data_IF_702789844447
#
_entry.id   IF_702789844447
#
_cell.length_a   1.000
_cell.length_b   1.000
_cell.length_c   1.000
_cell.angle_alpha   90.00
_cell.angle_beta   90.00
_cell.angle_gamma   90.00
#
_symmetry.space_group_name_H-M   'P 1'
#
loop_
_entity.id
_entity.type
_entity.pdbx_description
1 polymer ?
#
# COMPACT_ATOMS: atom_id res chain seq x y z
N UNK A 1 12.59 55.22 114.21
CA UNK A 1 12.40 55.20 112.79
C UNK A 1 11.63 54.58 112.09
N UNK A 2 10.64 54.34 111.83
CA UNK A 2 9.64 53.65 111.67
C UNK A 2 9.33 52.59 110.38
N UNK A 3 8.54 51.99 110.50
CA UNK A 3 8.83 50.36 109.86
C UNK A 3 7.22 50.62 109.18
N UNK A 4 7.00 50.37 107.62
CA UNK A 4 6.02 50.12 106.99
C UNK A 4 6.40 49.48 105.68
N UNK A 5 5.69 48.92 104.69
CA UNK A 5 4.87 47.42 104.80
C UNK A 5 5.03 47.46 103.34
N UNK A 6 4.59 46.31 103.21
CA UNK A 6 4.30 44.86 101.71
C UNK A 6 3.50 45.78 101.15
N UNK A 7 3.70 45.43 99.74
CA UNK A 7 2.72 44.56 98.74
C UNK A 7 3.12 43.87 97.85
N UNK A 8 2.66 42.43 97.20
CA UNK A 8 3.23 41.86 96.26
C UNK A 8 2.18 42.68 95.12
N UNK A 9 2.56 42.83 93.71
CA UNK A 9 1.97 42.68 92.89
C UNK A 9 1.85 41.10 91.62
N UNK A 10 1.17 40.37 92.05
CA UNK A 10 0.74 39.60 91.02
C UNK A 10 0.36 39.88 89.77
N UNK A 11 1.18 40.35 89.06
CA UNK A 11 0.72 40.37 87.39
C UNK A 11 0.38 39.12 86.69
N UNK A 12 -1.07 38.22 86.57
CA UNK A 12 -1.29 37.38 86.01
C UNK A 12 -1.15 37.57 83.92
N UNK A 13 0.30 36.59 83.54
CA UNK A 13 -0.35 37.06 82.09
C UNK A 13 -1.35 36.48 81.11
N UNK A 14 -2.14 36.82 81.63
CA UNK A 14 -3.03 36.22 80.68
C UNK A 14 -2.71 35.68 79.12
N UNK A 15 -2.81 34.41 78.91
CA UNK A 15 -1.92 34.37 77.20
C UNK A 15 -3.47 33.08 76.74
N UNK A 16 -3.99 33.84 75.89
CA UNK A 16 -5.12 33.52 74.67
C UNK A 16 -4.21 33.67 73.35
N UNK A 17 -3.54 34.87 73.23
CA UNK A 17 -2.71 34.83 71.74
C UNK A 17 -2.08 33.34 70.98
N UNK A 18 -1.32 32.76 72.14
CA UNK A 18 -0.80 31.95 71.09
C UNK A 18 -2.01 30.83 70.51
N UNK A 19 -3.17 30.41 70.97
CA UNK A 19 -3.92 30.03 70.26
C UNK A 19 -4.41 30.54 68.75
N UNK A 20 -4.59 31.49 68.98
CA UNK A 20 -4.94 32.64 67.81
C UNK A 20 -3.47 32.49 66.21
N UNK A 21 -2.83 32.42 67.20
CA UNK A 21 -1.18 32.71 66.15
C UNK A 21 -1.08 31.58 65.28
N UNK A 22 -1.22 29.83 66.20
CA UNK A 22 -1.14 28.64 65.86
C UNK A 22 -2.20 28.70 64.72
N UNK A 23 -3.25 28.95 64.62
CA UNK A 23 -4.42 29.06 63.59
C UNK A 23 -4.06 29.98 62.39
N UNK A 24 -3.85 30.98 63.00
CA UNK A 24 -3.35 31.60 61.59
C UNK A 24 -1.54 31.27 60.58
N UNK A 25 -0.95 30.44 61.50
CA UNK A 25 -0.39 29.87 61.10
C UNK A 25 -0.50 28.92 60.13
N UNK A 26 -1.45 28.00 60.85
CA UNK A 26 -2.28 27.02 59.97
C UNK A 26 -2.40 27.07 58.85
N UNK A 27 -3.64 28.31 58.48
CA UNK A 27 -4.15 28.71 57.59
C UNK A 27 -3.56 29.57 56.79
N UNK A 28 -2.33 30.34 57.18
CA UNK A 28 -1.26 30.48 56.06
C UNK A 28 -0.52 29.51 55.49
N UNK A 29 -0.16 28.77 56.32
CA UNK A 29 0.64 27.30 55.29
C UNK A 29 -0.41 26.57 54.48
N UNK A 30 -1.85 26.33 55.02
CA UNK A 30 -2.43 25.76 54.35
C UNK A 30 -2.81 26.36 52.90
N UNK A 31 -2.90 27.48 52.72
CA UNK A 31 -2.66 28.87 51.86
C UNK A 31 -1.51 28.49 50.89
N UNK A 32 -0.61 28.60 51.87
CA UNK A 32 0.45 28.55 50.77
C UNK A 32 1.24 27.09 50.20
N UNK A 33 0.47 25.90 50.81
CA UNK A 33 0.46 24.65 50.15
C UNK A 33 -0.33 24.21 49.41
N UNK A 34 -1.82 25.01 49.07
CA UNK A 34 -2.91 25.14 48.16
C UNK A 34 -2.08 25.57 46.80
N UNK A 35 -1.31 27.15 47.08
CA UNK A 35 -0.68 27.82 46.18
C UNK A 35 0.31 27.18 45.51
N UNK A 36 1.30 26.10 46.18
CA UNK A 36 1.94 25.39 45.52
C UNK A 36 1.84 24.26 44.66
N UNK A 37 0.44 23.78 45.08
CA UNK A 37 -0.11 22.84 44.50
C UNK A 37 -0.86 23.42 43.35
N UNK A 38 -1.39 24.57 43.06
CA UNK A 38 -2.07 25.28 41.79
C UNK A 38 -0.60 25.71 40.91
N UNK A 39 0.48 26.33 41.74
CA UNK A 39 1.31 26.75 40.72
C UNK A 39 2.15 25.27 40.16
N UNK A 40 2.09 23.89 40.92
CA UNK A 40 2.59 22.70 40.44
C UNK A 40 1.88 22.52 39.04
N UNK A 41 0.17 22.28 39.38
CA UNK A 41 -0.83 21.98 38.14
C UNK A 41 -0.37 23.01 36.77
N UNK A 42 -0.15 24.22 37.34
CA UNK A 42 -0.02 24.65 35.94
C UNK A 42 1.17 24.84 35.67
N UNK A 43 2.02 24.45 36.02
CA UNK A 43 3.63 24.12 35.84
C UNK A 43 3.13 22.65 34.32
N UNK A 44 2.76 22.00 35.09
CA UNK A 44 2.63 20.50 34.59
C UNK A 44 1.77 20.35 33.20
N UNK A 45 0.62 21.21 33.43
CA UNK A 45 -0.03 21.92 32.40
C UNK A 45 0.89 22.61 31.03
N UNK A 46 1.27 23.60 31.57
CA UNK A 46 2.03 24.40 30.76
C UNK A 46 3.11 23.68 30.06
N UNK A 47 4.25 22.32 30.69
CA UNK A 47 4.71 21.57 29.98
C UNK A 47 3.86 19.96 28.99
N UNK A 48 3.29 19.85 29.24
CA UNK A 48 2.11 19.53 28.58
C UNK A 48 2.05 20.14 27.27
N UNK A 49 1.06 21.38 27.34
CA UNK A 49 1.50 22.10 26.65
C UNK A 49 2.60 22.18 25.56
N UNK A 50 3.50 22.34 26.07
CA UNK A 50 4.96 22.34 25.23
C UNK A 50 5.07 21.11 24.63
N UNK A 51 4.97 19.86 25.08
CA UNK A 51 5.60 18.26 24.39
C UNK A 51 4.46 18.46 23.32
N UNK A 52 3.02 18.61 23.21
CA UNK A 52 1.94 19.10 22.36
C UNK A 52 2.52 20.20 21.06
N UNK A 53 2.77 20.96 21.57
CA UNK A 53 3.25 21.63 20.90
C UNK A 53 4.44 21.43 19.71
N UNK A 54 5.33 20.71 20.44
CA UNK A 54 6.69 20.30 19.85
C UNK A 54 5.94 18.89 19.21
N UNK A 55 5.49 18.27 19.29
CA UNK A 55 4.87 16.96 18.48
C UNK A 55 4.40 17.33 17.38
N UNK A 56 3.35 18.55 17.33
CA UNK A 56 2.50 18.93 16.58
C UNK A 56 3.73 19.67 15.11
N UNK A 57 4.65 20.45 15.72
CA UNK A 57 5.52 20.88 14.64
C UNK A 57 6.69 19.82 13.96
N UNK A 58 6.78 18.83 15.06
CA UNK A 58 7.32 17.82 14.40
C UNK A 58 6.47 16.97 13.04
N UNK A 59 5.46 16.94 13.45
CA UNK A 59 4.38 16.08 12.72
C UNK A 59 4.29 16.86 11.22
N UNK A 60 3.98 18.11 11.45
CA UNK A 60 3.89 19.29 10.18
C UNK A 60 5.04 18.92 9.79
N UNK A 61 6.37 19.08 10.30
CA UNK A 61 7.81 19.23 9.54
C UNK A 61 7.95 17.54 8.59
N UNK A 62 7.88 16.91 8.88
CA UNK A 62 7.47 15.52 8.43
C UNK A 62 6.98 15.61 7.48
N UNK A 63 5.27 15.99 7.38
CA UNK A 63 4.55 16.21 6.52
C UNK A 63 4.74 17.13 4.98
N UNK A 64 5.90 18.06 5.15
CA UNK A 64 6.25 18.78 4.48
C UNK A 64 7.48 18.32 3.72
N UNK A 65 8.39 17.38 4.21
CA UNK A 65 9.20 16.73 3.97
C UNK A 65 8.70 15.37 3.20
N UNK A 66 7.62 14.51 3.60
CA UNK A 66 6.59 14.35 2.70
C UNK A 66 6.23 14.45 1.14
N UNK A 67 5.35 15.37 1.36
CA UNK A 67 5.60 16.42 0.36
C UNK A 67 6.36 16.66 -0.71
N UNK A 68 7.34 17.13 -0.20
CA UNK A 68 8.72 17.84 -1.04
C UNK A 68 9.25 16.57 -1.79
N UNK A 69 9.49 15.57 -0.63
CA UNK A 69 9.98 13.77 -1.54
C UNK A 69 8.04 13.68 -2.59
N UNK A 70 7.31 13.52 -2.13
CA UNK A 70 6.40 13.46 -3.59
C UNK A 70 7.00 14.20 -4.78
N UNK A 71 6.57 15.61 -4.53
CA UNK A 71 7.08 16.58 -5.97
C UNK A 71 8.29 16.53 -6.42
N UNK A 72 9.61 15.92 -5.72
CA UNK A 72 10.33 15.45 -6.31
C UNK A 72 10.71 14.19 -7.36
N UNK A 73 9.84 13.53 -6.36
CA UNK A 73 9.58 11.72 -7.58
C UNK A 73 8.64 12.31 -8.33
N UNK A 74 7.82 12.89 -8.42
CA UNK A 74 7.02 13.35 -9.80
C UNK A 74 7.40 13.84 -10.76
N UNK A 75 8.26 15.06 -10.12
CA UNK A 75 9.43 15.67 -11.24
C UNK A 75 10.42 15.13 -11.70
N UNK A 76 10.91 14.10 -11.44
CA UNK A 76 12.02 12.95 -11.62
C UNK A 76 11.17 12.31 -12.63
N UNK A 77 9.69 11.54 -12.67
CA UNK A 77 8.94 11.14 -13.35
C UNK A 77 8.55 11.56 -14.57
N UNK A 78 8.30 12.75 -14.19
CA UNK A 78 8.07 13.64 -16.02
C UNK A 78 9.34 14.10 -16.46
N UNK A 79 10.60 14.64 -15.89
CA UNK A 79 11.68 14.88 -16.43
C UNK A 79 11.56 13.12 -17.32
N UNK A 80 11.77 12.22 -17.26
CA UNK A 80 11.99 10.71 -17.44
C UNK A 80 11.30 10.76 -19.17
N UNK A 81 9.75 10.73 -18.69
CA UNK A 81 8.80 10.41 -19.65
C UNK A 81 9.25 11.72 -20.46
N UNK A 82 9.62 13.41 -20.49
CA UNK A 82 10.01 13.69 -21.65
C UNK A 82 11.10 13.61 -22.01
N UNK A 83 11.96 12.92 -21.61
CA UNK A 83 13.64 12.30 -21.96
C UNK A 83 13.29 10.86 -22.74
N UNK A 84 12.44 10.22 -22.47
CA UNK A 84 12.10 9.33 -22.70
C UNK A 84 11.06 9.61 -24.32
N UNK A 85 10.19 10.68 -24.32
CA UNK A 85 9.20 10.87 -25.74
C UNK A 85 10.45 11.51 -26.61
N UNK A 86 10.99 12.45 -26.14
CA UNK A 86 12.54 13.23 -26.98
C UNK A 86 13.61 12.11 -27.66
N UNK A 87 13.90 11.32 -27.18
CA UNK A 87 14.69 9.95 -27.72
C UNK A 87 13.87 9.01 -28.53
N UNK A 88 12.43 9.02 -28.28
CA UNK A 88 11.72 8.30 -29.44
C UNK A 88 11.59 8.93 -30.30
N UNK A 89 11.26 10.48 -30.45
CA UNK A 89 11.29 11.35 -31.05
C UNK A 89 12.39 11.85 -32.21
N UNK A 90 13.64 11.63 -31.70
CA UNK A 90 15.05 11.96 -32.00
C UNK A 90 14.81 10.46 -32.81
N UNK A 91 14.85 9.77 -32.49
CA UNK A 91 15.29 7.99 -32.82
C UNK A 91 13.96 8.16 -34.06
N UNK A 92 12.72 8.40 -34.09
CA UNK A 92 12.05 8.49 -35.91
C UNK A 92 12.30 9.60 -36.47
N UNK A 93 12.99 10.64 -36.11
CA UNK A 93 13.68 11.44 -36.81
C UNK A 93 14.24 10.63 -38.01
N UNK A 94 15.64 10.10 -36.66
CA UNK A 94 16.73 9.73 -37.04
C UNK A 94 16.45 8.41 -38.54
N UNK A 95 15.78 7.22 -38.25
CA UNK A 95 14.79 6.40 -39.10
C UNK A 95 14.50 6.74 -39.98
N UNK A 96 13.94 8.24 -40.11
CA UNK A 96 12.74 8.38 -41.21
C UNK A 96 14.23 9.40 -42.05
N UNK A 97 15.30 9.88 -41.71
CA UNK A 97 16.63 10.36 -42.59
C UNK A 97 17.22 9.33 -43.13
N UNK A 98 17.16 7.91 -42.22
CA UNK A 98 18.07 7.13 -42.79
C UNK A 98 17.06 6.34 -43.90
N UNK A 99 15.45 6.54 -43.87
CA UNK A 99 15.07 5.91 -44.71
C UNK A 99 15.23 6.92 -46.12
N UNK A 100 15.06 8.19 -46.01
CA UNK A 100 15.24 9.12 -47.44
C UNK A 100 16.96 9.14 -48.28
N UNK A 101 17.57 9.17 -47.11
CA UNK A 101 19.00 8.68 -47.67
C UNK A 101 19.28 7.15 -48.54
N UNK A 102 18.56 6.13 -47.92
CA UNK A 102 18.77 4.78 -48.72
C UNK A 102 17.87 4.75 -49.77
N UNK A 103 16.61 5.71 -49.83
CA UNK A 103 15.68 5.87 -50.84
C UNK A 103 16.38 6.70 -51.97
N UNK A 104 17.50 7.92 -51.22
CA UNK A 104 18.06 8.21 -52.70
C UNK A 104 18.91 7.75 -53.17
N UNK A 105 19.93 6.94 -52.63
CA UNK A 105 20.91 6.32 -52.73
C UNK A 105 20.38 4.92 -53.37
N UNK A 106 19.52 4.47 -53.18
CA UNK A 106 18.24 3.58 -54.23
C UNK A 106 18.39 4.23 -55.84
N UNK A 107 17.35 5.67 -55.95
CA UNK A 107 16.92 6.50 -56.91
C UNK A 107 18.29 5.77 -58.16
N UNK A 108 19.07 6.83 -57.38
CA UNK A 108 20.55 7.17 -58.24
C UNK A 108 21.10 5.34 -59.02
N UNK A 109 20.91 4.92 -57.72
CA UNK A 109 21.89 2.98 -58.43
C UNK A 109 20.63 2.30 -59.87
N UNK A 110 19.22 2.63 -59.12
CA UNK A 110 18.15 2.46 -60.60
C UNK A 110 18.73 3.13 -61.64
N UNK A 111 18.56 4.66 -61.61
CA UNK A 111 19.30 5.35 -62.71
C UNK A 111 20.30 4.81 -63.73
N UNK A 112 21.20 4.63 -62.35
CA UNK A 112 22.53 4.11 -63.24
C UNK A 112 22.39 2.94 -64.09
N UNK A 113 21.74 1.86 -63.43
CA UNK A 113 21.88 0.37 -63.65
C UNK A 113 20.57 0.56 -65.39
N UNK A 114 19.80 1.70 -65.03
CA UNK A 114 18.89 1.76 -66.60
C UNK A 114 19.95 2.90 -68.03
N UNK A 115 20.89 4.01 -67.24
CA UNK A 115 21.53 4.78 -67.90
C UNK A 115 23.04 3.63 -68.31
N UNK A 116 23.09 2.71 -68.00
CA UNK A 116 24.23 1.57 -68.36
C UNK A 116 23.54 0.42 -69.67
N UNK A 117 22.44 0.28 -68.69
CA UNK A 117 21.68 -1.18 -70.18
C UNK A 117 21.42 -0.11 -71.09
N UNK A 118 20.83 1.01 -70.97
CA UNK A 118 21.12 1.85 -72.75
C UNK A 118 21.98 2.38 -73.50
N UNK A 119 23.02 2.44 -72.43
CA UNK A 119 24.52 2.84 -73.26
C UNK A 119 24.94 1.46 -73.75
N UNK A 120 24.57 0.20 -73.31
CA UNK A 120 25.17 -0.77 -73.83
C UNK A 120 24.41 -1.34 -74.88
N UNK A 121 22.92 -1.95 -74.18
CA UNK A 121 21.85 -2.43 -74.95
C UNK A 121 21.52 -2.18 -76.42
N UNK A 122 21.66 -0.17 -76.22
CA UNK A 122 20.62 0.34 -77.20
C UNK A 122 21.21 -0.07 -78.67
N UNK A 123 22.13 0.13 -78.76
CA UNK A 123 23.58 -0.05 -79.76
C UNK A 123 23.14 -1.17 -80.55
N UNK A 124 23.38 -2.62 -79.77
CA UNK A 124 22.90 -3.67 -80.44
C UNK A 124 21.54 -4.02 -80.31
N UNK A 125 20.68 -3.52 -80.27
CA UNK A 125 19.25 -3.64 -80.87
C UNK A 125 18.81 -2.68 -81.52
N UNK A 126 19.84 -1.76 -82.12
CA UNK A 126 19.64 -0.69 -83.27
C UNK A 126 20.50 -1.45 -84.05
N UNK A 127 21.58 -2.01 -84.22
CA UNK A 127 22.22 -2.85 -85.34
C UNK A 127 21.45 -3.89 -85.59
N UNK A 128 21.17 -4.65 -84.60
CA UNK A 128 19.88 -5.73 -84.69
C UNK A 128 18.55 -5.77 -85.61
N UNK A 129 18.41 -4.72 -85.60
CA UNK A 129 16.96 -4.36 -86.36
C UNK A 129 17.66 -3.31 -87.43
N UNK A 130 18.37 -3.10 -87.77
CA UNK A 130 18.73 -2.03 -88.85
C UNK A 130 18.88 -2.93 -90.15
N UNK A 131 17.92 -2.89 -91.22
CA UNK A 131 18.03 -3.54 -92.43
C UNK A 131 18.03 -2.77 -93.34
N UNK A 132 19.46 -1.89 -94.46
CA UNK A 132 19.27 -1.13 -95.14
C UNK A 132 17.77 -1.57 -96.22
N UNK A 133 17.51 -2.01 -96.53
CA UNK A 133 16.15 -2.52 -97.20
C UNK A 133 14.89 -1.98 -96.34
N UNK A 134 14.82 -1.39 -94.86
CA UNK A 134 13.41 -1.45 -94.23
C UNK A 134 14.17 -0.86 -93.11
N UNK A 135 14.30 0.47 -93.40
CA UNK A 135 14.89 1.09 -92.34
C UNK A 135 13.87 1.48 -91.41
N UNK A 136 12.62 1.41 -91.36
CA UNK A 136 11.56 1.60 -90.65
C UNK A 136 11.61 0.75 -89.22
N UNK A 137 12.05 -0.46 -89.22
CA UNK A 137 12.59 -1.41 -88.30
C UNK A 137 13.40 -0.72 -86.93
N UNK A 138 14.27 0.59 -87.33
CA UNK A 138 14.52 0.76 -86.06
C UNK A 138 13.51 1.26 -85.22
N UNK A 139 12.43 1.84 -85.74
CA UNK A 139 11.20 2.06 -84.71
C UNK A 139 10.80 0.96 -83.80
N UNK A 140 11.06 -0.55 -83.96
CA UNK A 140 10.67 -1.46 -83.10
C UNK A 140 11.29 -0.92 -81.83
N UNK A 141 12.63 -1.53 -82.01
CA UNK A 141 13.09 -1.12 -80.14
C UNK A 141 12.90 0.64 -80.03
N UNK A 142 12.73 1.61 -80.94
CA UNK A 142 12.47 2.66 -79.70
C UNK A 142 10.70 2.79 -79.22
N UNK A 143 10.05 2.14 -80.07
CA UNK A 143 8.76 2.08 -79.59
C UNK A 143 8.05 0.57 -78.17
N UNK A 144 9.38 -0.28 -77.97
CA UNK A 144 9.14 -0.77 -76.53
C UNK A 144 9.69 -0.67 -75.74
N UNK A 145 11.02 0.04 -76.17
CA UNK A 145 11.27 1.25 -75.15
C UNK A 145 10.16 1.80 -74.45
N UNK A 146 9.73 2.98 -75.55
CA UNK A 146 8.95 4.24 -74.79
C UNK A 146 7.27 3.26 -74.91
N UNK A 147 6.75 2.42 -74.87
CA UNK A 147 6.05 1.37 -74.28
C UNK A 147 6.35 0.94 -72.57
N UNK A 148 7.65 0.45 -72.03
CA UNK A 148 8.44 -0.39 -70.91
C UNK A 148 8.07 1.18 -70.45
N UNK A 149 8.42 2.27 -70.81
CA UNK A 149 8.53 3.77 -70.14
C UNK A 149 6.97 4.42 -69.61
N UNK A 150 6.17 3.81 -70.35
CA UNK A 150 5.02 4.38 -70.35
C UNK A 150 4.16 3.35 -69.38
N UNK A 151 4.63 1.93 -69.42
CA UNK A 151 4.03 1.19 -68.35
C UNK A 151 4.56 1.42 -66.86
N UNK A 152 6.19 1.69 -66.81
CA UNK A 152 7.04 2.52 -65.06
C UNK A 152 6.24 3.45 -65.17
N UNK A 153 5.25 4.08 -65.75
CA UNK A 153 4.99 5.47 -65.38
C UNK A 153 3.70 4.89 -64.93
N UNK A 154 2.71 4.22 -65.92
CA UNK A 154 1.97 4.00 -65.00
C UNK A 154 1.76 2.97 -64.08
N UNK A 155 2.77 2.39 -64.07
CA UNK A 155 2.97 1.57 -62.39
C UNK A 155 3.40 2.65 -61.36
N UNK A 156 4.13 3.41 -61.68
CA UNK A 156 4.49 4.88 -60.75
C UNK A 156 2.90 5.42 -59.72
N UNK A 157 2.28 5.74 -61.21
CA UNK A 157 1.23 6.44 -60.66
C UNK A 157 -0.09 5.89 -60.43
N UNK A 158 -0.16 4.12 -60.32
CA UNK A 158 -1.18 3.40 -60.42
C UNK A 158 -0.80 3.28 -58.28
N UNK A 159 0.92 3.29 -58.24
CA UNK A 159 1.50 3.01 -57.00
C UNK A 159 0.69 4.27 -56.29
N UNK A 160 0.82 5.55 -56.65
CA UNK A 160 0.49 7.08 -56.01
C UNK A 160 -0.64 7.18 -55.25
N UNK A 161 -1.50 6.41 -56.36
CA UNK A 161 -2.88 6.42 -56.43
C UNK A 161 -4.02 5.38 -56.08
N UNK A 162 -2.86 4.39 -55.20
CA UNK A 162 -3.56 3.16 -54.64
C UNK A 162 -4.41 2.17 -55.28
N UNK A 163 -3.84 2.04 -56.84
CA UNK A 163 -4.53 1.12 -57.52
C UNK A 163 -3.58 -0.16 -57.54
N UNK A 164 -4.46 -0.99 -58.85
CA UNK A 164 -3.77 -2.25 -58.84
C UNK A 164 -2.66 -2.19 -59.89
N UNK A 165 -1.10 -2.45 -59.13
CA UNK A 165 -0.23 -1.74 -60.12
C UNK A 165 0.25 -3.21 -60.67
N UNK A 166 -0.51 -4.52 -60.53
CA UNK A 166 0.08 -6.02 -61.34
C UNK A 166 -0.34 -5.64 -62.56
N UNK A 167 -1.26 -5.05 -63.09
CA UNK A 167 -1.07 -4.85 -64.84
C UNK A 167 0.14 -4.40 -65.68
N UNK A 168 0.41 -3.11 -64.92
CA UNK A 168 1.90 -2.69 -65.45
C UNK A 168 2.62 -3.44 -65.54
N UNK A 169 2.92 -3.87 -64.10
CA UNK A 169 4.33 -4.58 -63.85
C UNK A 169 4.39 -6.20 -64.73
N UNK A 170 2.80 -6.72 -65.12
CA UNK A 170 3.06 -7.98 -65.87
C UNK A 170 3.68 -7.55 -67.40
N UNK A 171 3.36 -6.29 -67.89
CA UNK A 171 3.26 -5.46 -69.27
C UNK A 171 5.08 -5.54 -68.97
N UNK A 172 5.41 -4.65 -68.22
CA UNK A 172 7.01 -4.44 -68.29
C UNK A 172 7.74 -5.44 -67.95
N UNK A 173 7.18 -6.98 -67.30
CA UNK A 173 7.93 -8.00 -67.51
C UNK A 173 7.64 -9.38 -69.03
N UNK A 174 6.63 -8.96 -69.17
CA UNK A 174 6.11 -9.57 -70.92
C UNK A 174 7.20 -8.66 -71.62
N UNK A 175 7.76 -7.68 -71.59
CA UNK A 175 8.49 -6.59 -72.32
C UNK A 175 9.58 -6.99 -72.09
N UNK A 176 10.12 -7.40 -71.19
CA UNK A 176 11.38 -7.35 -70.19
C UNK A 176 12.00 -9.16 -70.82
N UNK A 177 10.93 -10.20 -71.13
CA UNK A 177 11.04 -11.36 -71.50
C UNK A 177 11.26 -11.38 -73.17
N UNK A 178 10.38 -10.01 -73.61
CA UNK A 178 10.62 -10.12 -75.17
C UNK A 178 12.21 -9.51 -75.71
N UNK A 179 12.79 -8.33 -75.27
CA UNK A 179 13.52 -8.26 -75.33
C UNK A 179 14.83 -8.76 -74.72
N UNK A 180 14.88 -9.52 -74.22
CA UNK A 180 15.73 -10.49 -73.30
C UNK A 180 16.01 -11.54 -74.06
N UNK A 181 14.46 -11.86 -74.73
CA UNK A 181 14.53 -13.29 -76.07
C UNK A 181 15.33 -12.92 -77.44
N UNK A 182 15.08 -11.75 -78.20
CA UNK A 182 15.97 -10.59 -78.65
C UNK A 182 16.89 -10.54 -78.72
N UNK A 183 17.66 -10.01 -77.64
CA UNK A 183 19.33 -10.11 -77.43
C UNK A 183 19.85 -11.48 -77.32
N UNK A 184 18.99 -12.10 -76.64
CA UNK A 184 19.24 -14.26 -76.83
C UNK A 184 19.57 -14.38 -78.35
N UNK A 185 18.77 -14.44 -78.77
CA UNK A 185 18.48 -14.84 -80.58
C UNK A 185 19.73 -13.97 -81.41
N UNK A 186 19.81 -12.84 -81.65
CA UNK A 186 20.94 -12.41 -82.04
C UNK A 186 21.99 -12.62 -81.84
N UNK A 187 22.13 -12.75 -80.44
CA UNK A 187 23.80 -12.85 -79.72
C UNK A 187 24.14 -14.75 -80.34
N UNK A 188 22.77 -15.76 -80.72
CA UNK A 188 23.15 -16.74 -81.07
C UNK A 188 23.10 -16.90 -82.49
N UNK A 189 22.52 -16.04 -83.38
CA UNK A 189 22.56 -15.94 -84.68
C UNK A 189 23.43 -15.51 -85.18
N UNK A 190 23.87 -14.21 -84.91
CA UNK A 190 24.87 -13.30 -85.25
C UNK A 190 26.56 -13.71 -84.92
N UNK A 191 27.36 -13.98 -85.59
CA UNK A 191 28.66 -13.60 -84.99
C UNK A 191 29.18 -12.96 -84.72
N UNK A 192 28.70 -11.72 -85.21
CA UNK A 192 29.64 -10.27 -85.19
C UNK A 192 28.75 -10.04 -83.62
N UNK A 193 27.78 -10.14 -83.23
CA UNK A 193 27.72 -9.77 -81.93
C UNK A 193 27.89 -10.66 -80.67
N UNK A 194 27.65 -12.03 -80.98
CA UNK A 194 28.19 -13.20 -80.31
C UNK A 194 27.82 -13.54 -78.79
N UNK A 195 27.57 -14.66 -78.91
CA UNK A 195 26.52 -15.63 -77.44
C UNK A 195 27.26 -14.45 -75.97
N UNK A 196 27.95 -13.97 -75.95
CA UNK A 196 28.32 -13.49 -74.69
C UNK A 196 27.38 -12.19 -74.72
N UNK A 197 27.23 -11.21 -75.90
CA UNK A 197 26.90 -9.72 -75.58
C UNK A 197 25.21 -10.71 -75.54
N UNK A 198 25.24 -11.44 -75.97
CA UNK A 198 23.56 -11.94 -76.21
C UNK A 198 22.98 -12.66 -75.01
N UNK A 199 23.81 -12.99 -73.89
CA UNK A 199 23.74 -13.52 -73.15
C UNK A 199 23.54 -11.85 -71.88
N UNK A 200 24.46 -11.08 -71.61
CA UNK A 200 24.88 -10.24 -71.14
C UNK A 200 23.39 -9.18 -71.33
N UNK A 201 23.30 -8.67 -72.71
CA UNK A 201 21.71 -7.85 -73.16
C UNK A 201 20.53 -8.96 -72.44
N UNK A 202 20.69 -10.55 -72.63
CA UNK A 202 19.35 -10.67 -72.16
C UNK A 202 19.20 -10.84 -70.48
N UNK A 203 20.37 -11.04 -69.52
CA UNK A 203 20.54 -10.21 -68.09
C UNK A 203 20.19 -8.80 -68.04
N UNK A 204 20.62 -8.24 -68.68
CA UNK A 204 20.12 -6.45 -68.27
C UNK A 204 18.69 -6.16 -68.70
N UNK A 205 18.18 -7.22 -69.46
CA UNK A 205 16.93 -6.85 -70.15
C UNK A 205 15.81 -7.03 -68.74
N UNK A 206 16.17 -8.31 -67.84
CA UNK A 206 15.19 -8.98 -66.91
C UNK A 206 16.25 -8.41 -65.60
N UNK A 207 16.84 -8.17 -65.37
CA UNK A 207 17.74 -7.30 -64.09
C UNK A 207 16.25 -5.93 -64.00
N UNK A 208 16.71 -5.24 -64.75
CA UNK A 208 15.77 -3.97 -64.55
C UNK A 208 14.36 -4.12 -63.80
N UNK A 209 13.64 -5.00 -64.56
CA UNK A 209 12.53 -5.31 -63.64
C UNK A 209 12.20 -5.27 -62.86
N UNK A 210 13.07 -6.73 -62.62
CA UNK A 210 13.32 -7.53 -61.43
C UNK A 210 13.70 -7.36 -59.87
N UNK A 211 14.59 -5.68 -60.12
CA UNK A 211 15.11 -4.89 -58.92
C UNK A 211 13.75 -4.32 -58.71
N UNK A 212 13.51 -3.49 -59.72
CA UNK A 212 12.41 -2.40 -60.00
C UNK A 212 11.00 -3.43 -58.82
N UNK A 213 10.64 -4.46 -59.29
CA UNK A 213 9.16 -5.16 -58.58
C UNK A 213 9.90 -4.99 -57.25
N UNK A 214 11.26 -5.81 -56.82
CA UNK A 214 11.38 -6.38 -55.68
C UNK A 214 11.25 -4.95 -54.74
N UNK A 215 11.71 -3.80 -55.38
CA UNK A 215 12.00 -2.82 -54.43
C UNK A 215 10.36 -1.91 -54.63
N UNK A 216 9.59 -1.92 -55.25
CA UNK A 216 8.13 -1.36 -55.07
C UNK A 216 7.37 -2.22 -54.48
N UNK A 217 7.52 -3.68 -54.48
CA UNK A 217 6.89 -4.35 -52.63
C UNK A 217 7.14 -4.51 -51.88
N UNK A 218 8.38 -3.56 -51.54
CA UNK A 218 9.05 -3.78 -50.57
C UNK A 218 8.15 -1.85 -49.67
N UNK A 219 7.62 -1.06 -50.79
CA UNK A 219 7.44 0.32 -50.26
C UNK A 219 5.92 -0.28 -50.13
N UNK A 220 4.84 -0.86 -51.39
CA UNK A 220 3.83 -1.03 -51.31
C UNK A 220 3.26 -1.80 -49.80
N UNK A 221 4.16 -2.75 -49.88
CA UNK A 221 4.00 -3.48 -48.21
C UNK A 221 3.63 -2.82 -47.41
N UNK A 222 5.08 -1.53 -47.20
CA UNK A 222 5.20 -0.76 -45.78
C UNK A 222 4.00 0.21 -45.85
N UNK A 223 3.29 0.41 -46.54
CA UNK A 223 2.61 1.84 -47.14
C UNK A 223 1.05 1.14 -46.58
N UNK A 224 0.88 -0.05 -47.60
CA UNK A 224 -0.38 -0.92 -47.21
C UNK A 224 -0.50 -1.40 -45.62
N UNK A 225 0.17 -0.68 -44.74
CA UNK A 225 0.56 -1.69 -43.40
C UNK A 225 0.73 -3.10 -43.37
N UNK A 226 0.84 -3.87 -44.41
CA UNK A 226 1.11 -4.91 -43.99
C UNK A 226 2.50 -5.62 -43.43
N UNK A 227 2.37 -6.51 -42.18
CA UNK A 227 2.98 -6.17 -41.20
C UNK A 227 4.65 -7.31 -42.43
N UNK A 228 6.08 -7.38 -42.13
CA UNK A 228 6.96 -7.86 -42.54
C UNK A 228 7.09 -8.95 -42.17
N UNK A 229 7.42 -9.83 -42.50
CA UNK A 229 7.94 -11.50 -41.85
C UNK A 229 8.35 -11.28 -40.76
N UNK A 230 9.63 -10.48 -40.39
CA UNK A 230 10.17 -10.11 -39.25
C UNK A 230 9.14 -9.51 -38.05
N UNK A 231 8.67 -8.63 -38.65
CA UNK A 231 7.31 -8.19 -37.60
C UNK A 231 6.29 -9.15 -37.25
N UNK A 232 5.94 -9.94 -38.37
CA UNK A 232 5.29 -11.31 -37.78
C UNK A 232 5.68 -11.55 -36.84
N UNK A 233 6.56 -12.69 -36.67
CA UNK A 233 7.77 -13.33 -36.14
C UNK A 233 7.73 -12.25 -34.58
N UNK A 234 7.86 -11.18 -34.66
CA UNK A 234 8.20 -10.31 -33.37
C UNK A 234 7.13 -10.45 -32.59
N UNK A 235 5.82 -9.88 -33.57
CA UNK A 235 4.62 -10.18 -32.83
C UNK A 235 4.14 -11.43 -32.08
N UNK A 236 4.25 -12.29 -33.03
CA UNK A 236 4.21 -14.16 -32.19
C UNK A 236 5.08 -14.07 -31.89
N UNK A 237 6.20 -14.07 -30.83
CA UNK A 237 7.07 -13.76 -29.97
C UNK A 237 6.74 -13.16 -29.13
N UNK A 238 5.87 -11.83 -28.96
CA UNK A 238 5.42 -11.45 -27.78
C UNK A 238 3.88 -12.15 -27.64
N UNK A 239 3.10 -12.22 -28.64
CA UNK A 239 1.92 -12.68 -28.22
C UNK A 239 2.35 -14.52 -27.17
N UNK A 240 3.30 -15.15 -27.60
CA UNK A 240 3.54 -16.30 -27.05
C UNK A 240 4.37 -15.90 -25.29
N UNK A 241 4.98 -14.82 -25.09
CA UNK A 241 5.72 -13.87 -24.07
C UNK A 241 4.47 -13.82 -23.28
N UNK A 242 3.52 -13.43 -23.47
CA UNK A 242 2.13 -12.29 -23.01
C UNK A 242 1.65 -13.57 -22.62
N UNK A 243 1.38 -14.75 -23.43
CA UNK A 243 0.56 -16.10 -23.11
C UNK A 243 0.90 -17.06 -21.64
N UNK A 244 3.00 -16.84 -21.97
CA UNK A 244 3.30 -18.03 -21.17
C UNK A 244 3.35 -16.73 -19.23
N UNK A 245 3.41 -15.48 -19.46
CA UNK A 245 3.01 -14.93 -18.38
C UNK A 245 1.63 -14.80 -17.78
N UNK A 246 0.97 -14.77 -18.50
CA UNK A 246 -0.24 -15.00 -17.92
C UNK A 246 -0.72 -16.49 -17.76
N UNK A 247 -0.13 -17.48 -17.85
CA UNK A 247 0.06 -18.81 -17.63
C UNK A 247 0.85 -19.65 -16.36
N UNK A 248 2.02 -18.49 -16.41
CA UNK A 248 2.69 -18.46 -14.69
C UNK A 248 2.01 -17.86 -13.80
N UNK A 249 1.26 -16.80 -14.35
CA UNK A 249 0.87 -16.16 -13.08
C UNK A 249 -0.78 -17.04 -12.45
N UNK A 250 -1.10 -18.09 -13.27
CA UNK A 250 -2.04 -18.66 -13.05
C UNK A 250 -1.60 -19.70 -12.72
N UNK A 251 -0.81 -20.73 -12.80
CA UNK A 251 -0.13 -21.31 -12.06
C UNK A 251 0.84 -20.60 -10.60
N UNK A 252 1.09 -19.77 -10.16
CA UNK A 252 1.16 -19.02 -9.09
C UNK A 252 -0.22 -19.21 -8.24
N UNK A 253 -0.98 -18.23 -8.87
CA UNK A 253 -2.34 -18.55 -8.28
C UNK A 253 -2.94 -19.67 -7.57
N UNK A 254 -2.31 -20.22 -8.68
CA UNK A 254 -3.13 -21.88 -8.22
C UNK A 254 -2.33 -22.63 -7.13
N UNK A 255 -1.13 -22.67 -6.93
CA UNK A 255 0.22 -23.06 -6.17
C UNK A 255 0.03 -22.68 -4.84
N UNK A 256 -0.55 -20.99 -4.88
CA UNK A 256 -0.71 -20.32 -3.72
C UNK A 256 -1.85 -20.77 -3.13
N UNK A 257 -2.98 -21.10 -3.99
CA UNK A 257 -4.40 -21.79 -3.21
C UNK A 257 -4.29 -22.84 -2.70
N UNK A 258 -3.18 -24.25 -3.36
CA UNK A 258 -3.42 -25.07 -2.75
C UNK A 258 -2.16 -25.33 -1.26
N UNK A 259 -0.96 -24.24 -1.32
CA UNK A 259 -0.48 -23.98 -0.01
C UNK A 259 -1.34 -23.86 0.67
N UNK A 260 -2.28 -22.62 1.04
CA UNK A 260 -3.11 -21.93 1.84
C UNK A 260 -4.16 -23.18 2.32
N UNK A 261 -4.21 -24.05 1.82
CA UNK A 261 -5.49 -25.17 1.86
C UNK A 261 -4.57 -25.58 2.54
N UNK A 262 -3.80 -26.44 2.10
CA UNK A 262 -2.82 -26.95 3.21
C UNK A 262 -2.04 -26.74 4.45
N UNK A 263 -1.36 -25.66 4.21
CA UNK A 263 -1.78 -25.06 5.73
C UNK A 263 -2.66 -24.53 6.57
N UNK A 264 -3.91 -24.37 6.30
CA UNK A 264 -4.98 -24.61 6.96
C UNK A 264 -5.49 -25.70 7.77
N UNK A 265 -5.61 -26.72 6.60
CA UNK A 265 -5.65 -28.57 7.01
C UNK A 265 -4.63 -28.62 7.90
N UNK A 266 -3.11 -28.15 7.87
CA UNK A 266 -2.04 -28.40 8.91
C UNK A 266 -2.67 -27.82 10.28
N UNK A 267 -3.04 -26.46 10.51
CA UNK A 267 -3.29 -25.72 11.53
C UNK A 267 -4.56 -26.73 12.86
N UNK A 268 -5.57 -27.04 11.05
CA UNK A 268 -6.77 -27.59 11.99
C UNK A 268 -5.94 -29.01 12.89
N UNK A 269 -5.30 -29.44 11.99
CA UNK A 269 -5.23 -30.65 12.57
C UNK A 269 -4.17 -30.28 14.30
N UNK A 270 -3.36 -29.41 13.87
CA UNK A 270 -2.46 -29.12 15.24
C UNK A 270 -2.96 -28.99 16.56
N UNK A 271 -4.39 -28.03 16.19
CA UNK A 271 -5.89 -27.95 17.43
C UNK A 271 -6.29 -28.45 17.62
N UNK A 272 -6.49 -29.68 16.84
CA UNK A 272 -7.43 -30.72 17.16
C UNK A 272 -6.60 -31.48 18.40
N UNK A 273 -5.37 -31.95 17.85
CA UNK A 273 -4.49 -32.92 18.54
C UNK A 273 -3.96 -32.17 20.00
N UNK A 274 -3.89 -30.80 19.72
CA UNK A 274 -3.64 -30.40 20.89
C UNK A 274 -4.65 -30.42 22.06
N UNK A 275 -6.08 -30.03 21.65
CA UNK A 275 -7.45 -30.04 22.45
C UNK A 275 -7.48 -31.72 22.99
N UNK A 276 -7.13 -32.67 22.00
CA UNK A 276 -7.02 -33.72 22.68
C UNK A 276 -6.31 -34.08 23.63
N UNK A 277 -5.37 -33.65 23.55
CA UNK A 277 -4.65 -33.52 24.74
C UNK A 277 -4.40 -32.56 26.34
N UNK A 278 -5.07 -31.69 26.00
CA UNK A 278 -5.63 -31.06 26.88
C UNK A 278 -7.11 -31.95 27.53
N UNK A 279 -7.61 -32.32 27.14
CA UNK A 279 -8.87 -33.09 27.55
C UNK A 279 -8.89 -34.16 28.10
N UNK A 280 -7.55 -35.02 27.49
CA UNK A 280 -6.83 -36.18 27.84
C UNK A 280 -6.63 -35.96 29.61
N UNK A 281 -5.10 -34.92 29.89
CA UNK A 281 -4.83 -34.54 31.01
C UNK A 281 -6.21 -33.80 32.08
N UNK A 282 -7.23 -33.27 31.71
CA UNK A 282 -8.72 -32.83 32.48
C UNK A 282 -8.70 -34.18 32.83
N UNK A 283 -9.58 -35.19 31.68
CA UNK A 283 -10.08 -36.05 32.67
C UNK A 283 -8.96 -36.91 33.32
N UNK A 284 -7.72 -37.21 33.17
CA UNK A 284 -7.11 -37.64 34.24
C UNK A 284 -6.81 -37.18 35.46
N UNK A 285 -6.89 -35.93 35.54
CA UNK A 285 -6.61 -35.18 36.88
C UNK A 285 -7.48 -34.70 37.63
N UNK A 286 -8.77 -33.79 36.65
CA UNK A 286 -9.95 -33.87 37.37
C UNK A 286 -11.27 -34.44 36.61
N UNK A 287 -11.45 -35.41 37.38
CA UNK A 287 -12.93 -36.32 36.68
C UNK A 287 -13.93 -35.92 37.27
N UNK A 288 -14.14 -35.61 38.24
CA UNK A 288 -15.30 -34.65 38.53
C UNK A 288 -15.59 -33.60 38.01
N UNK A 289 -14.76 -32.57 37.73
CA UNK A 289 -14.82 -31.60 36.74
C UNK A 289 -15.25 -31.67 35.29
N UNK A 290 -14.45 -32.69 34.91
CA UNK A 290 -14.60 -33.05 33.43
C UNK A 290 -16.19 -33.73 33.16
N UNK A 291 -16.74 -34.64 34.35
CA UNK A 291 -17.95 -35.22 33.96
C UNK A 291 -18.75 -33.85 33.87
N UNK A 292 -18.80 -33.08 35.05
CA UNK A 292 -19.76 -31.65 34.80
C UNK A 292 -19.58 -30.91 33.10
N UNK A 293 -17.86 -30.33 33.47
CA UNK A 293 -17.51 -29.96 31.68
C UNK A 293 -17.94 -30.65 30.37
N UNK A 294 -17.95 -31.93 30.63
CA UNK A 294 -18.79 -32.86 29.06
C UNK A 294 -20.07 -32.90 29.54
N UNK A 295 -21.11 -32.75 30.18
CA UNK A 295 -22.45 -32.26 30.63
C UNK A 295 -22.64 -30.83 29.84
N UNK A 296 -21.98 -29.92 30.00
CA UNK A 296 -22.07 -28.35 29.96
C UNK A 296 -21.41 -28.49 28.22
N UNK A 297 -20.66 -29.12 27.42
CA UNK A 297 -20.41 -29.27 26.41
C UNK A 297 -21.64 -29.71 25.81
N UNK A 298 -21.84 -30.73 26.17
CA UNK A 298 -23.42 -31.58 25.33
C UNK A 298 -24.45 -30.73 25.74
N UNK A 299 -24.79 -29.84 26.60
CA UNK A 299 -26.03 -29.29 26.35
C UNK A 299 -25.80 -27.99 25.84
N UNK A 300 -24.10 -27.10 25.22
CA UNK A 300 -24.15 -26.23 24.97
C UNK A 300 -23.88 -26.46 23.20
N UNK A 301 -23.89 -27.55 22.57
CA UNK A 301 -23.89 -27.95 21.19
C UNK A 301 -22.04 -27.69 21.15
N UNK A 302 -21.22 -27.79 22.03
CA UNK A 302 -20.23 -27.41 21.33
C UNK A 302 -18.99 -28.80 21.18
N UNK A 303 -18.72 -28.61 20.11
CA UNK A 303 -17.92 -29.29 19.87
C UNK A 303 -16.58 -30.26 20.89
N UNK A 304 -16.24 -28.81 20.94
CA UNK A 304 -15.02 -29.86 22.35
C UNK A 304 -15.10 -29.03 23.76
N UNK A 305 -14.54 -29.49 24.51
CA UNK A 305 -14.52 -28.85 25.96
C UNK A 305 -13.60 -27.76 25.97
N UNK A 306 -14.23 -26.65 25.82
CA UNK A 306 -13.92 -25.00 25.24
C UNK A 306 -13.05 -24.94 26.47
N UNK A 307 -12.31 -23.67 26.85
CA UNK A 307 -11.47 -23.49 28.35
C UNK A 307 -12.74 -22.73 29.03
N UNK A 308 -13.88 -22.08 28.31
CA UNK A 308 -14.86 -21.45 29.18
C UNK A 308 -15.73 -22.34 29.88
N UNK A 309 -16.13 -23.09 28.98
CA UNK A 309 -16.59 -24.68 30.01
C UNK A 309 -16.15 -25.33 30.57
N UNK A 310 -15.06 -25.57 30.53
CA UNK A 310 -13.53 -26.30 32.16
C UNK A 310 -14.03 -24.89 32.88
N UNK A 311 -13.36 -23.70 32.64
CA UNK A 311 -13.80 -22.82 33.94
C UNK A 311 -15.29 -23.01 34.60
N UNK A 312 -16.12 -22.90 33.51
CA UNK A 312 -17.55 -22.74 34.23
C UNK A 312 -17.49 -24.04 35.09
N UNK A 313 -17.28 -25.48 34.56
CA UNK A 313 -17.53 -26.25 35.59
C UNK A 313 -16.47 -26.39 36.38
N UNK A 314 -15.24 -25.88 36.36
CA UNK A 314 -14.26 -25.92 37.38
C UNK A 314 -15.12 -24.75 39.05
N UNK A 315 -15.86 -24.07 38.31
CA UNK A 315 -16.58 -23.21 39.02
C UNK A 315 -17.48 -23.60 40.19
N UNK A 316 -18.38 -24.32 39.04
CA UNK A 316 -19.09 -25.12 39.92
C UNK A 316 -18.79 -26.64 40.52
N UNK A 317 -18.16 -27.22 40.24
CA UNK A 317 -17.47 -27.93 41.16
C UNK A 317 -16.41 -27.62 42.71
N UNK A 318 -15.88 -26.73 42.48
CA UNK A 318 -14.57 -26.55 43.16
C UNK A 318 -15.41 -24.82 44.10
N UNK A 319 -16.23 -24.36 43.66
CA UNK A 319 -16.61 -22.86 44.14
C UNK A 319 -15.60 -21.75 43.58
N UNK A 320 -14.52 -22.04 43.04
CA UNK A 320 -13.19 -20.94 42.86
C UNK A 320 -13.51 -20.72 41.40
N UNK A 321 -13.10 -19.19 41.33
CA UNK A 321 -13.55 -18.78 39.81
C UNK A 321 -12.21 -18.84 38.96
N UNK A 322 -10.88 -19.28 39.72
CA UNK A 322 -9.87 -19.25 39.17
C UNK A 322 -9.64 -20.85 38.64
N UNK A 323 -8.91 -21.48 37.36
CA UNK A 323 -8.97 -22.67 37.38
C UNK A 323 -7.84 -23.25 37.99
N UNK A 324 -7.41 -24.25 39.06
CA UNK A 324 -6.38 -25.02 39.19
C UNK A 324 -6.60 -24.37 40.74
N UNK A 325 -7.35 -23.58 40.94
CA UNK A 325 -7.50 -22.90 42.59
C UNK A 325 -8.54 -24.09 43.24
N UNK A 326 -7.95 -25.04 43.97
CA UNK A 326 -9.34 -25.26 44.95
C UNK A 326 -9.68 -24.60 46.46
N UNK A 327 -11.01 -24.42 47.00
CA UNK A 327 -10.59 -24.06 48.59
C UNK A 327 -9.66 -24.74 49.38
N UNK A 328 -9.25 -25.56 48.99
CA UNK A 328 -8.05 -26.17 50.14
C UNK A 328 -6.97 -25.23 49.85
N UNK A 329 -6.58 -25.26 48.87
CA UNK A 329 -4.88 -24.41 48.17
C UNK A 329 -5.86 -23.02 48.28
N UNK A 330 -6.21 -22.07 48.27
CA UNK A 330 -6.74 -20.59 48.97
C UNK A 330 -6.67 -20.74 50.10
N UNK A 331 -6.98 -21.82 50.75
CA UNK A 331 -7.11 -22.07 52.52
C UNK A 331 -5.76 -21.99 52.67
N UNK A 332 -4.58 -22.49 52.09
CA UNK A 332 -3.62 -22.45 52.61
C UNK A 332 -2.64 -21.63 52.04
N UNK A 333 -2.70 -20.84 50.93
CA UNK A 333 -2.17 -19.85 50.59
C UNK A 333 -2.64 -18.41 51.65
N UNK A 334 -4.01 -18.62 52.02
CA UNK A 334 -4.63 -17.20 53.11
C UNK A 334 -4.12 -17.64 54.54
N UNK A 335 -3.77 -19.27 54.53
CA UNK A 335 -2.86 -19.39 56.31
C UNK A 335 -1.44 -18.78 55.57
N UNK A 336 -0.78 -19.09 54.54
CA UNK A 336 0.07 -18.72 54.80
C UNK A 336 1.32 -17.23 54.25
N UNK A 337 -0.05 -16.60 53.87
CA UNK A 337 -0.39 -15.25 54.01
C UNK A 337 -0.62 -14.35 55.42
N UNK A 338 -1.38 -15.07 56.19
CA UNK A 338 -1.42 -14.94 57.63
C UNK A 338 -0.03 -15.06 58.47
N UNK A 339 0.32 -16.16 58.29
CA UNK A 339 2.06 -16.40 59.09
C UNK A 339 2.77 -15.37 58.08
N UNK A 340 3.21 -14.86 57.16
CA UNK A 340 3.74 -13.64 56.49
C UNK A 340 3.60 -12.28 57.05
N UNK A 341 2.63 -12.37 57.35
CA UNK A 341 1.54 -10.97 57.84
C UNK A 341 2.05 -11.11 58.84
N UNK A 342 1.70 -11.65 59.70
CA UNK A 342 2.46 -12.04 61.57
C UNK A 342 3.74 -11.81 61.75
N UNK A 343 4.86 -12.68 60.94
CA UNK A 343 6.19 -12.49 60.98
C UNK A 343 6.71 -10.75 60.33
N UNK A 344 5.82 -10.19 59.66
CA UNK A 344 5.94 -8.78 59.15
C UNK A 344 5.60 -8.22 60.36
N UNK A 345 4.58 -8.14 61.10
CA UNK A 345 4.25 -6.95 62.04
C UNK A 345 4.82 -7.58 63.21
N UNK A 346 4.73 -8.68 63.21
CA UNK A 346 6.20 -9.27 65.03
C UNK A 346 7.36 -8.86 64.51
N UNK A 347 7.91 -8.16 63.39
CA UNK A 347 9.47 -7.77 63.31
C UNK A 347 9.62 -5.98 63.17
N UNK A 348 8.04 -5.65 62.98
CA UNK A 348 8.23 -4.16 63.43
C UNK A 348 7.62 -4.26 64.67
N UNK A 349 8.52 -3.81 65.80
CA UNK A 349 7.78 -3.37 66.87
C UNK A 349 7.04 -2.06 67.58
N UNK A 350 5.98 -3.17 68.42
CA UNK A 350 4.91 -2.42 69.15
C UNK A 350 5.53 -0.74 68.97
N UNK A 351 5.32 -0.03 67.84
CA UNK A 351 5.11 1.32 67.84
C UNK A 351 3.95 1.84 67.42
N UNK A 352 2.38 2.25 67.87
CA UNK A 352 1.43 3.62 67.96
C UNK A 352 1.09 3.34 66.32
N UNK A 353 0.20 2.39 65.69
CA UNK A 353 -0.61 3.21 64.74
C UNK A 353 -2.01 2.32 64.99
N UNK A 354 -2.84 3.30 65.61
CA UNK A 354 -4.21 3.49 66.31
C UNK A 354 -4.77 5.06 65.37
N UNK A 355 -4.19 4.65 64.05
CA UNK A 355 -4.53 5.69 63.13
C UNK A 355 -5.31 5.41 61.78
N UNK A 356 -6.01 4.54 61.57
CA UNK A 356 -6.43 4.91 60.29
C UNK A 356 -7.68 4.02 60.05
N UNK A 357 -8.70 3.81 60.44
CA UNK A 357 -10.17 3.06 60.84
C UNK A 357 -10.58 4.18 59.77
N UNK A 358 -10.59 4.71 58.80
CA UNK A 358 -11.29 5.78 58.01
C UNK A 358 -11.20 6.29 56.93
N UNK A 359 -10.25 5.39 56.07
CA UNK A 359 -10.44 6.02 54.44
C UNK A 359 -10.39 4.27 53.49
N UNK A 360 -11.29 4.11 53.19
CA UNK A 360 -11.34 4.16 51.42
C UNK A 360 -12.88 3.36 51.03
N UNK A 361 -13.49 4.19 49.83
CA UNK A 361 -14.62 3.71 48.80
C UNK A 361 -15.69 4.31 49.20
N UNK A 362 -15.74 5.76 49.34
CA UNK A 362 -16.95 6.58 48.42
C UNK A 362 -16.20 6.37 46.90
N UNK A 363 -16.53 5.57 46.37
CA UNK A 363 -16.43 5.42 44.59
C UNK A 363 -16.97 6.75 44.23
N UNK A 364 -15.88 7.38 43.31
CA UNK A 364 -16.30 8.46 42.45
C UNK A 364 -17.36 7.38 41.21
N UNK A 365 -18.54 8.16 40.96
CA UNK A 365 -19.52 7.85 40.12
C UNK A 365 -18.84 8.47 38.87
N UNK A 366 -18.72 8.40 38.16
CA UNK A 366 -18.10 8.43 36.39
C UNK A 366 -18.80 9.65 36.17
N UNK A 367 -18.25 10.81 36.44
CA UNK A 367 -19.47 12.41 35.63
C UNK A 367 -20.28 11.78 34.26
N UNK A 368 -19.82 10.89 33.67
CA UNK A 368 -20.35 10.65 32.47
C UNK A 368 -21.99 9.80 32.56
N UNK A 369 -22.09 9.31 33.65
CA UNK A 369 -23.01 8.25 33.82
C UNK A 369 -24.21 8.84 34.03
N UNK A 370 -24.98 8.66 33.23
CA UNK A 370 -26.27 9.51 32.77
C UNK A 370 -27.70 9.27 34.48
N UNK A 371 -27.57 10.28 34.70
CA UNK A 371 -28.57 9.76 36.30
C UNK A 371 -29.69 9.59 36.16
N UNK A 372 -30.09 8.09 35.45
CA UNK A 372 -31.62 7.61 35.75
C UNK A 372 -32.64 8.07 36.57
N UNK A 373 -32.51 8.81 38.19
CA UNK A 373 -33.40 9.56 38.41
C UNK A 373 -33.94 10.34 38.31
N UNK A 374 -33.86 11.11 37.15
CA UNK A 374 -34.64 12.40 36.80
C UNK A 374 -35.99 12.27 35.93
N UNK A 375 -35.99 10.90 35.63
CA UNK A 375 -37.05 10.63 34.58
C UNK A 375 -38.20 9.35 35.59
N UNK A 376 -38.29 9.58 36.65
CA UNK A 376 -39.63 9.14 37.32
C UNK A 376 -40.37 10.37 38.28
N UNK A 377 -40.78 11.26 37.44
CA UNK A 377 -41.84 11.83 38.21
C UNK A 377 -42.16 12.57 39.44
N UNK A 378 -41.94 11.54 40.78
CA UNK A 378 -42.54 11.70 42.14
C UNK A 378 -42.04 12.73 42.28
N UNK A 379 -42.43 13.38 43.79
CA UNK A 379 -42.27 14.29 44.72
C UNK A 379 -41.46 13.32 45.66
N UNK A 380 -40.60 13.46 45.37
CA UNK A 380 -39.71 13.47 46.87
C UNK A 380 -40.15 12.44 48.37
N UNK A 381 -40.08 11.37 48.94
CA UNK A 381 -40.58 11.03 49.94
C UNK A 381 -40.08 12.25 50.90
N UNK A 382 -41.11 12.85 51.54
CA UNK A 382 -41.41 13.45 53.12
C UNK A 382 -40.54 12.26 53.94
N UNK A 383 -39.67 12.70 55.02
CA UNK A 383 -38.77 11.95 55.94
C UNK A 383 -39.76 12.19 56.94
N UNK A 384 -39.78 11.18 57.41
CA UNK A 384 -40.50 11.67 58.60
C UNK A 384 -39.57 11.37 60.07
N UNK A 385 -39.75 12.10 61.19
CA UNK A 385 -38.60 11.75 62.41
C UNK A 385 -38.70 10.44 62.70
N UNK A 386 -37.46 9.83 62.64
CA UNK A 386 -36.93 8.70 63.02
C UNK A 386 -36.40 7.86 61.69
N UNK A 387 -36.42 8.18 60.57
CA UNK A 387 -35.85 7.54 59.50
C UNK A 387 -34.61 7.39 59.55
N UNK A 388 -33.83 8.25 59.89
CA UNK A 388 -32.61 8.54 59.78
C UNK A 388 -31.87 7.61 61.14
N UNK A 389 -31.28 7.19 61.02
CA UNK A 389 -30.37 6.48 61.94
C UNK A 389 -29.44 7.45 63.30
N UNK A 390 -29.84 7.32 64.59
CA UNK A 390 -29.95 7.97 65.44
C UNK A 390 -28.06 8.00 65.42
N UNK A 391 -27.86 9.87 65.76
CA UNK A 391 -26.29 10.44 65.74
C UNK A 391 -25.89 9.63 67.26
N UNK A 392 -24.59 8.94 67.01
CA UNK A 392 -23.76 8.50 68.37
C UNK A 392 -23.43 9.11 69.18
N UNK A 393 -23.56 8.74 70.25
CA UNK A 393 -23.82 9.48 71.60
C UNK A 393 -22.57 10.88 71.60
N UNK A 394 -21.58 10.86 71.53
CA UNK A 394 -20.30 11.38 71.34
C UNK A 394 -20.53 12.44 69.74
N UNK A 395 -21.36 12.49 69.02
CA UNK A 395 -21.53 13.33 67.97
C UNK A 395 -22.79 14.41 68.67
N UNK A 396 -23.73 13.30 69.37
CA UNK A 396 -24.80 14.35 70.15
C UNK A 396 -24.50 15.27 71.20
N UNK A 397 -23.29 14.86 71.89
CA UNK A 397 -22.68 15.95 73.05
C UNK A 397 -22.11 16.98 72.00
N UNK A 398 -21.36 16.92 70.88
CA UNK A 398 -20.95 17.87 70.57
C UNK A 398 -21.57 18.73 69.47
N UNK A 399 -22.83 18.59 69.51
CA UNK A 399 -23.81 19.35 68.92
C UNK A 399 -24.40 20.30 70.10
N UNK A 400 -24.13 19.93 71.20
CA UNK A 400 -25.05 20.11 72.59
C UNK A 400 -24.30 21.51 72.87
N UNK A 401 -23.12 21.02 73.12
CA UNK A 401 -22.05 22.17 72.97
C UNK A 401 -21.85 23.35 72.22
N UNK A 402 -22.25 22.85 70.89
CA UNK A 402 -21.94 24.35 69.62
C UNK A 402 -23.18 24.70 69.67
N UNK A 403 -24.74 24.15 70.55
CA UNK A 403 -26.01 24.63 70.63
C UNK A 403 -25.68 25.63 71.86
N UNK A 404 -25.10 25.26 72.91
CA UNK A 404 -24.97 25.98 74.13
C UNK A 404 -23.81 27.54 73.61
N UNK A 405 -22.87 27.26 72.73
CA UNK A 405 -22.30 27.97 72.46
C UNK A 405 -22.86 28.86 71.66
N UNK A 406 -23.49 29.07 70.70
CA UNK A 406 -24.30 29.98 69.87
C UNK A 406 -25.41 30.74 70.78
N UNK A 407 -26.05 29.77 71.97
CA UNK A 407 -26.77 31.01 72.64
C UNK A 407 -26.14 31.66 73.33
N UNK A 408 -24.87 31.71 73.48
CA UNK A 408 -24.54 32.36 74.54
C UNK A 408 -23.54 33.44 74.15
N UNK A 409 -23.36 32.97 72.45
CA UNK A 409 -22.94 34.59 71.80
C UNK A 409 -24.02 35.41 71.76
N UNK A 410 -25.45 34.77 71.03
CA UNK A 410 -26.70 35.64 70.87
C UNK A 410 -27.15 36.32 72.17
N UNK A 411 -26.79 35.62 73.30
CA UNK A 411 -27.00 36.12 74.92
C UNK A 411 -26.15 37.54 74.86
N UNK A 412 -25.29 37.73 74.73
CA UNK A 412 -23.85 38.44 74.66
C UNK A 412 -23.96 39.72 73.57
N UNK A 413 -24.94 40.10 72.56
CA UNK A 413 -25.07 40.98 71.59
C UNK A 413 -26.16 41.91 72.02
#
# INVERSE_FOLDING_TARGET
MTVTALTPETAVVKTPDRAAELMAQAEADAIRVKAQAEAEKQRIANARAEMKLEAERAAHAKRLAELEAAKTKAEAETAKMLADAEAEAEAEADRAQEQQRTERTWKWGARGIYAVGLVIAAPIQFIAFWDPKRPFLLAAPALLEGLALVLAMGAAWAVAHRRDVMPYRIGIMIGAMIAAGINLWHGLSDPDIGLNAGLIGALASLGGPVVLMSYEHGIAQRRDGIPSWREKRDAKKAADAAKAETEAKEAEKKAAEVARVVEKAEAAAKAHAEQDRKDTDRKQRHPEVWEIAEALRSARGAETVTEQIWADAWYRVTGSKTVGITPDIEARSKAAQARMKAAVEGSLGDGDEDESAQVESQKHTNHDAVDKRRFNGGTPPRRTPGDTVPYADIARREMSVEQKRAAESDASA
#
